data_IF_955431368244
#
_entry.id   IF_955431368244
#
_cell.length_a   1.000
_cell.length_b   1.000
_cell.length_c   1.000
_cell.angle_alpha   90.00
_cell.angle_beta   90.00
_cell.angle_gamma   90.00
#
_symmetry.space_group_name_H-M   'P 1'
#
loop_
_entity.id
_entity.type
_entity.pdbx_description
1 polymer ?
#
# COMPACT_ATOMS: atom_id res chain seq x y z
N UNK A 1 -44.79 -42.92 4.07
CA UNK A 1 -44.30 -42.27 5.21
C UNK A 1 -43.31 -41.99 4.29
N UNK A 2 -43.07 -40.36 4.71
CA UNK A 2 -41.81 -39.63 3.15
C UNK A 2 -40.70 -39.60 4.55
N UNK A 3 -39.48 -40.00 3.71
CA UNK A 3 -38.01 -40.22 4.05
C UNK A 3 -37.58 -39.26 3.62
N UNK A 4 -37.32 -38.16 4.35
CA UNK A 4 -36.51 -37.12 4.04
C UNK A 4 -34.73 -37.54 3.76
N UNK A 5 -34.87 -37.29 2.10
CA UNK A 5 -33.51 -37.19 1.39
C UNK A 5 -32.53 -35.56 1.63
N UNK A 6 -32.07 -35.02 2.66
CA UNK A 6 -31.69 -33.56 2.89
C UNK A 6 -30.52 -34.18 1.88
N UNK A 7 -30.48 -32.84 1.01
CA UNK A 7 -29.66 -32.79 -0.05
C UNK A 7 -28.74 -31.63 0.71
N UNK A 8 -27.42 -31.45 0.88
CA UNK A 8 -26.59 -30.86 0.97
C UNK A 8 -25.61 -30.47 -0.11
N UNK A 9 -25.88 -29.45 -0.32
CA UNK A 9 -25.21 -28.42 -1.58
C UNK A 9 -24.15 -27.19 -0.41
N UNK A 10 -22.73 -28.43 -1.09
CA UNK A 10 -21.78 -26.92 -0.65
C UNK A 10 -21.53 -26.45 -1.81
N UNK A 11 -21.39 -24.66 -1.57
CA UNK A 11 -20.79 -23.89 -2.19
C UNK A 11 -19.59 -24.18 -2.61
N UNK A 12 -19.10 -23.94 -3.70
CA UNK A 12 -17.45 -23.60 -3.76
C UNK A 12 -17.23 -22.08 -3.78
N UNK A 13 -17.10 -21.63 -2.73
CA UNK A 13 -15.94 -20.21 -3.33
C UNK A 13 -14.48 -20.11 -2.86
N UNK A 14 -13.98 -20.68 -3.85
CA UNK A 14 -12.23 -20.54 -3.73
C UNK A 14 -11.58 -19.78 -5.24
N UNK A 15 -11.74 -18.38 -4.90
CA UNK A 15 -11.29 -17.15 -5.65
C UNK A 15 -9.79 -16.90 -5.24
N UNK A 16 -8.81 -17.28 -6.21
CA UNK A 16 -7.94 -16.87 -5.36
C UNK A 16 -6.88 -15.47 -5.34
N UNK A 17 -6.06 -15.42 -4.11
CA UNK A 17 -5.99 -13.61 -3.85
C UNK A 17 -4.94 -13.09 -5.23
N UNK A 18 -5.60 -11.92 -5.63
CA UNK A 18 -5.13 -10.83 -6.31
C UNK A 18 -4.09 -10.11 -5.61
N UNK A 19 -2.79 -10.38 -6.03
CA UNK A 19 -1.65 -9.90 -5.24
C UNK A 19 -1.44 -8.25 -6.29
N UNK A 20 -1.55 -7.27 -5.41
CA UNK A 20 -1.78 -5.27 -5.90
C UNK A 20 -0.45 -5.80 -5.50
N UNK A 21 0.34 -5.47 -6.07
CA UNK A 21 1.77 -4.85 -6.03
C UNK A 21 1.49 -3.20 -5.76
N UNK A 22 2.31 -3.12 -4.91
CA UNK A 22 2.46 -1.89 -4.20
C UNK A 22 3.34 -0.85 -5.36
N UNK A 23 3.15 -0.03 -5.61
CA UNK A 23 4.11 0.75 -6.48
C UNK A 23 4.57 1.98 -5.57
N UNK A 24 5.80 2.23 -4.97
CA UNK A 24 6.09 2.87 -4.38
C UNK A 24 6.98 3.77 -5.01
N UNK A 25 6.34 5.09 -5.28
CA UNK A 25 6.90 6.46 -6.30
C UNK A 25 7.81 7.24 -5.74
N UNK A 26 9.32 6.62 -6.09
CA UNK A 26 10.26 7.31 -6.10
C UNK A 26 10.50 8.13 -7.61
N UNK A 27 9.91 9.37 -7.34
CA UNK A 27 10.25 10.32 -8.30
C UNK A 27 9.64 11.91 -8.08
N UNK A 28 10.70 12.65 -6.92
CA UNK A 28 11.26 13.64 -6.88
C UNK A 28 12.48 14.07 -5.67
N UNK A 29 13.65 13.77 -6.41
CA UNK A 29 15.16 14.50 -6.60
C UNK A 29 15.15 14.78 -7.39
N UNK A 30 15.11 16.06 -8.04
CA UNK A 30 15.18 16.77 -9.52
C UNK A 30 15.80 18.32 -7.88
N UNK A 31 16.71 18.32 -7.89
CA UNK A 31 17.53 19.90 -8.03
C UNK A 31 17.03 20.85 -7.13
N UNK A 32 17.78 20.89 -5.69
CA UNK A 32 18.02 22.46 -5.37
C UNK A 32 19.15 22.68 -5.50
N UNK A 33 18.93 24.42 -5.89
CA UNK A 33 20.41 25.33 -6.15
C UNK A 33 20.98 25.32 -4.47
N UNK A 34 21.89 25.55 -4.39
CA UNK A 34 23.11 26.13 -2.94
C UNK A 34 22.79 26.83 -2.20
N UNK A 35 22.08 26.98 -1.19
CA UNK A 35 22.06 27.75 -0.15
C UNK A 35 22.94 28.29 0.16
N UNK A 36 23.21 29.62 0.26
CA UNK A 36 24.40 30.32 0.42
C UNK A 36 24.70 30.24 2.12
N UNK A 37 25.43 29.78 3.08
CA UNK A 37 25.82 29.50 4.03
C UNK A 37 25.24 30.88 4.82
N UNK A 38 24.49 31.30 6.08
CA UNK A 38 24.38 32.05 6.60
C UNK A 38 25.76 32.67 7.61
N UNK A 39 26.45 33.44 8.04
CA UNK A 39 27.61 33.99 8.88
C UNK A 39 26.81 33.40 10.44
N UNK A 40 27.83 33.15 11.05
CA UNK A 40 27.91 32.59 12.64
C UNK A 40 27.51 33.98 13.33
N UNK A 41 26.78 33.48 14.69
CA UNK A 41 26.33 35.01 15.38
C UNK A 41 27.69 35.40 16.19
N UNK A 42 27.31 36.44 16.45
CA UNK A 42 28.80 36.82 17.27
C UNK A 42 28.31 36.66 19.04
N UNK A 43 29.47 36.25 19.39
CA UNK A 43 29.57 36.00 20.82
C UNK A 43 28.63 36.94 21.80
N UNK A 44 28.59 36.60 23.05
CA UNK A 44 27.93 37.60 23.74
C UNK A 44 28.66 38.88 24.18
N UNK A 45 28.49 40.52 24.97
CA UNK A 45 28.85 40.88 25.08
C UNK A 45 29.59 40.59 26.79
N UNK A 46 30.34 40.95 27.43
CA UNK A 46 30.92 40.34 29.01
C UNK A 46 30.31 41.14 30.01
N UNK A 47 29.88 40.63 31.07
CA UNK A 47 29.23 41.45 32.15
C UNK A 47 29.91 42.36 32.62
N UNK A 48 29.56 43.99 32.45
CA UNK A 48 30.12 44.80 34.08
C UNK A 48 29.04 45.86 34.25
N UNK A 49 29.02 45.48 35.39
CA UNK A 49 29.13 47.00 36.75
C UNK A 49 27.74 48.05 36.23
N UNK A 50 27.32 47.95 37.46
CA UNK A 50 26.71 49.50 37.87
C UNK A 50 25.92 50.80 37.41
N UNK A 51 25.24 51.27 37.12
CA UNK A 51 24.68 52.66 37.87
C UNK A 51 23.79 53.63 36.64
N UNK A 52 22.99 54.09 37.72
CA UNK A 52 21.93 55.55 37.89
C UNK A 52 21.45 56.17 36.78
N UNK A 53 20.15 56.47 36.63
CA UNK A 53 19.43 57.97 36.64
C UNK A 53 18.66 58.30 35.41
N UNK A 54 17.67 58.56 36.00
CA UNK A 54 17.26 59.77 34.99
C UNK A 54 15.99 59.53 33.80
N UNK A 55 14.71 59.47 33.80
CA UNK A 55 13.60 60.46 33.05
C UNK A 55 13.51 60.57 31.92
N UNK A 56 11.80 60.01 31.54
CA UNK A 56 11.00 61.20 30.29
C UNK A 56 10.53 60.35 29.01
N UNK A 57 9.25 60.21 29.09
CA UNK A 57 8.55 60.56 28.08
C UNK A 57 7.86 59.25 27.03
N UNK A 58 6.66 58.87 27.46
CA UNK A 58 4.99 59.03 26.19
C UNK A 58 5.28 58.57 24.91
N UNK A 59 4.68 57.47 24.70
CA UNK A 59 3.78 57.30 24.18
C UNK A 59 3.34 57.96 22.93
N UNK A 60 1.70 57.72 21.90
CA UNK A 60 1.65 56.25 21.64
C UNK A 60 1.69 56.12 20.21
N UNK A 61 0.97 54.64 19.69
CA UNK A 61 0.37 54.45 18.28
C UNK A 61 -0.42 54.82 18.10
N UNK A 62 -0.32 55.32 16.35
CA UNK A 62 -1.88 55.13 15.42
C UNK A 62 -1.55 53.84 14.37
N UNK A 63 -2.75 52.93 14.20
CA UNK A 63 -3.72 53.91 13.42
C UNK A 63 -3.99 53.90 12.44
N UNK A 64 -3.51 53.42 11.14
CA UNK A 64 -4.91 53.22 10.22
C UNK A 64 -5.62 53.95 9.91
N UNK A 65 -5.24 54.04 8.04
CA UNK A 65 -6.43 54.96 7.54
C UNK A 65 -6.20 54.32 6.01
N UNK A 66 -6.86 53.63 5.17
CA UNK A 66 -6.84 53.05 3.92
C UNK A 66 -8.07 53.33 3.22
N UNK A 67 -7.66 54.26 2.29
CA UNK A 67 -8.52 54.36 0.49
C UNK A 67 -9.65 53.88 0.48
N UNK A 68 -10.64 54.47 -0.40
CA UNK A 68 -10.59 55.50 -1.26
C UNK A 68 -12.04 55.81 -1.79
N UNK A 69 -12.28 57.32 -2.49
CA UNK A 69 -12.78 57.32 -4.12
C UNK A 69 -13.53 56.20 -4.60
N UNK A 70 -14.38 57.00 -5.63
CA UNK A 70 -14.93 58.06 -5.75
C UNK A 70 -16.01 57.23 -7.20
N UNK A 71 -17.14 58.30 -6.97
CA UNK A 71 -17.85 58.62 -8.55
C UNK A 71 -19.28 58.46 -8.67
N UNK A 72 -20.45 58.38 -9.33
CA UNK A 72 -20.66 59.72 -10.07
C UNK A 72 -22.09 59.97 -9.87
N UNK A 73 -23.07 61.17 -9.97
CA UNK A 73 -23.05 61.91 -10.83
C UNK A 73 -24.71 61.42 -11.72
N UNK A 74 -25.64 61.60 -11.90
CA UNK A 74 -26.12 63.28 -11.91
C UNK A 74 -27.75 63.22 -12.03
N UNK A 75 -28.00 64.92 -12.17
CA UNK A 75 -29.46 65.32 -11.89
C UNK A 75 -30.29 64.70 -13.08
N UNK A 76 -31.52 64.57 -12.80
CA UNK A 76 -32.36 65.35 -14.09
C UNK A 76 -34.20 65.29 -13.30
N UNK A 77 -34.61 66.92 -12.98
CA UNK A 77 -36.15 67.67 -12.34
C UNK A 77 -37.17 66.96 -13.66
N UNK A 78 -38.54 66.52 -12.97
CA UNK A 78 -39.49 67.30 -13.61
C UNK A 78 -40.60 66.77 -12.54
N UNK A 79 -41.39 67.91 -12.52
CA UNK A 79 -42.73 67.81 -11.68
C UNK A 79 -43.96 67.88 -12.40
N UNK A 80 -45.08 66.59 -11.73
CA UNK A 80 -46.33 67.02 -11.56
C UNK A 80 -47.28 66.71 -12.81
N UNK A 81 -48.29 65.91 -13.11
CA UNK A 81 -49.82 66.15 -13.88
C UNK A 81 -50.39 64.86 -14.07
N UNK A 82 -51.31 64.16 -13.53
CA UNK A 82 -52.63 64.07 -12.85
C UNK A 82 -53.10 63.16 -13.51
N UNK A 83 -54.73 62.75 -13.17
CA UNK A 83 -55.45 61.54 -12.60
C UNK A 83 -56.07 61.70 -14.06
N UNK A 84 -56.41 59.96 -14.33
CA UNK A 84 -57.48 59.48 -14.64
C UNK A 84 -58.00 58.22 -14.73
N UNK A 85 -58.93 57.60 -14.46
CA UNK A 85 -59.11 56.23 -13.95
C UNK A 85 -60.24 55.41 -15.39
N UNK A 86 -59.50 53.75 -15.49
CA UNK A 86 -60.08 53.06 -15.66
C UNK A 86 -61.60 52.61 -17.07
N UNK A 87 -61.35 51.77 -18.03
CA UNK A 87 -62.26 50.94 -18.26
C UNK A 87 -61.23 49.48 -18.33
N UNK A 88 -61.75 48.31 -17.80
CA UNK A 88 -61.39 47.76 -17.89
C UNK A 88 -62.89 46.77 -17.98
N UNK A 89 -63.24 45.82 -19.26
CA UNK A 89 -64.22 44.99 -20.07
C UNK A 89 -64.20 43.72 -18.93
N UNK A 90 -65.45 43.63 -18.45
CA UNK A 90 -64.89 42.33 -17.28
C UNK A 90 -65.85 41.33 -17.74
N UNK A 91 -65.15 40.53 -18.99
CA UNK A 91 -65.51 38.85 -18.90
C UNK A 91 -65.74 38.41 -18.05
N UNK A 92 -67.19 37.83 -18.67
CA UNK A 92 -68.21 36.73 -17.81
C UNK A 92 -67.84 35.82 -17.14
N UNK A 93 -67.99 34.99 -15.78
CA UNK A 93 -67.33 34.35 -15.30
C UNK A 93 -66.79 32.77 -15.84
N UNK A 94 -67.89 32.87 -16.81
CA UNK A 94 -67.43 31.27 -17.11
C UNK A 94 -66.29 31.10 -18.36
N UNK A 95 -65.67 32.85 -19.04
CA UNK A 95 -64.55 32.40 -19.71
C UNK A 95 -63.09 32.21 -18.63
N UNK A 96 -63.59 33.07 -17.49
CA UNK A 96 -62.25 33.39 -17.02
C UNK A 96 -61.81 31.92 -16.15
N UNK A 97 -62.85 31.09 -15.84
CA UNK A 97 -63.10 29.72 -15.65
C UNK A 97 -62.69 28.73 -16.38
N UNK A 98 -62.72 28.84 -17.89
CA UNK A 98 -61.80 28.43 -18.78
C UNK A 98 -60.61 28.72 -18.81
N UNK A 99 -60.27 30.14 -18.70
CA UNK A 99 -58.68 30.20 -19.32
C UNK A 99 -58.06 29.94 -18.20
N UNK A 100 -58.62 29.73 -17.03
CA UNK A 100 -58.29 29.45 -15.94
C UNK A 100 -57.75 27.84 -15.83
N UNK A 101 -58.71 27.10 -16.06
CA UNK A 101 -58.59 25.86 -16.37
C UNK A 101 -57.42 25.23 -17.64
N UNK A 102 -57.33 26.13 -18.60
CA UNK A 102 -56.25 25.85 -19.45
C UNK A 102 -55.29 26.28 -19.35
N UNK A 103 -54.92 27.53 -18.44
CA UNK A 103 -53.59 27.37 -18.28
C UNK A 103 -53.29 27.10 -16.82
N UNK A 104 -54.27 26.07 -16.10
CA UNK A 104 -53.63 24.92 -15.35
C UNK A 104 -53.06 23.80 -15.82
N UNK A 105 -53.75 23.70 -16.97
CA UNK A 105 -53.33 22.50 -18.21
C UNK A 105 -52.43 22.84 -18.75
N UNK A 106 -52.03 24.07 -18.93
CA UNK A 106 -50.63 24.31 -19.69
C UNK A 106 -49.78 24.41 -18.65
N UNK A 107 -49.27 24.28 -17.46
CA UNK A 107 -48.46 24.61 -15.93
C UNK A 107 -48.68 22.94 -16.05
N UNK A 108 -49.22 22.13 -16.16
CA UNK A 108 -49.46 20.52 -15.71
C UNK A 108 -48.57 20.21 -17.12
N UNK A 109 -48.44 20.45 -18.32
CA UNK A 109 -48.19 19.66 -19.73
C UNK A 109 -46.73 20.59 -19.31
N UNK A 110 -46.13 21.71 -19.07
CA UNK A 110 -45.19 22.33 -18.91
C UNK A 110 -44.27 21.22 -17.74
N UNK A 111 -45.02 21.22 -16.50
CA UNK A 111 -44.59 20.53 -16.24
C UNK A 111 -43.68 19.24 -16.23
N UNK A 112 -44.84 18.62 -16.78
CA UNK A 112 -44.36 16.91 -17.43
C UNK A 112 -43.64 16.82 -18.63
N UNK A 113 -43.27 17.94 -19.03
CA UNK A 113 -42.32 18.39 -20.48
C UNK A 113 -40.75 18.23 -19.71
N UNK A 114 -40.68 19.04 -18.76
CA UNK A 114 -39.60 19.63 -17.57
C UNK A 114 -39.01 18.40 -16.86
N UNK A 115 -39.98 17.47 -16.57
CA UNK A 115 -39.67 16.44 -16.25
C UNK A 115 -38.88 15.39 -16.78
N UNK A 116 -39.90 15.08 -17.95
CA UNK A 116 -39.13 14.64 -19.16
C UNK A 116 -37.41 14.81 -19.57
N UNK A 117 -37.51 16.12 -19.40
CA UNK A 117 -36.44 16.47 -20.20
C UNK A 117 -35.14 16.73 -19.09
N UNK A 118 -35.65 16.68 -17.70
CA UNK A 118 -34.21 16.16 -16.39
C UNK A 118 -34.23 15.14 -16.61
N UNK A 119 -35.36 13.69 -16.87
CA UNK A 119 -34.88 12.35 -16.85
C UNK A 119 -34.00 12.27 -18.32
N UNK A 120 -34.23 12.82 -19.36
CA UNK A 120 -33.29 12.79 -21.02
C UNK A 120 -31.74 13.06 -20.07
N UNK A 121 -31.83 14.12 -19.54
CA UNK A 121 -30.28 14.57 -18.80
C UNK A 121 -29.70 13.82 -17.55
N UNK A 122 -30.71 13.27 -16.81
CA UNK A 122 -30.19 12.41 -15.93
C UNK A 122 -29.67 10.84 -16.77
N UNK A 123 -30.41 10.34 -17.74
CA UNK A 123 -30.16 9.15 -18.97
C UNK A 123 -28.67 9.64 -19.28
N UNK A 124 -28.24 10.71 -19.88
CA UNK A 124 -27.18 11.27 -20.83
C UNK A 124 -25.81 11.51 -19.48
N UNK A 125 -26.24 12.12 -18.07
CA UNK A 125 -25.23 12.28 -17.64
C UNK A 125 -24.67 10.60 -17.42
N UNK A 126 -25.81 9.98 -16.51
CA UNK A 126 -25.30 8.20 -16.43
C UNK A 126 -24.95 7.46 -17.52
N UNK A 127 -24.96 7.70 -18.66
CA UNK A 127 -24.30 7.24 -19.68
C UNK A 127 -22.71 7.78 -19.84
N UNK A 128 -22.20 8.83 -19.35
CA UNK A 128 -21.15 9.72 -19.54
C UNK A 128 -20.20 9.39 -18.93
N UNK A 129 -21.21 9.07 -17.40
CA UNK A 129 -20.28 8.77 -16.18
C UNK A 129 -19.86 6.93 -16.12
N UNK A 130 -20.58 6.55 -17.04
CA UNK A 130 -20.28 5.04 -17.06
C UNK A 130 -18.97 4.80 -18.21
N UNK A 131 -19.55 5.77 -19.51
CA UNK A 131 -18.18 5.85 -20.15
C UNK A 131 -17.07 6.46 -19.89
N UNK A 132 -17.07 7.14 -19.09
CA UNK A 132 -15.73 7.74 -18.22
C UNK A 132 -15.58 6.66 -17.63
N UNK A 133 -15.99 5.86 -17.00
CA UNK A 133 -15.44 4.71 -15.94
C UNK A 133 -14.91 3.53 -17.01
N UNK A 134 -15.87 3.34 -17.85
CA UNK A 134 -14.89 2.07 -18.74
C UNK A 134 -13.91 2.69 -19.18
N UNK A 135 -13.76 3.80 -19.75
CA UNK A 135 -12.04 4.47 -20.38
C UNK A 135 -11.08 4.47 -18.91
N UNK A 136 -11.59 4.61 -17.49
CA UNK A 136 -10.34 4.85 -17.00
C UNK A 136 -10.12 3.35 -16.08
N UNK A 137 -10.96 2.47 -16.68
CA UNK A 137 -10.62 1.47 -16.49
C UNK A 137 -9.66 0.62 -17.52
N UNK A 138 -10.08 0.82 -18.58
CA UNK A 138 -9.45 0.66 -20.31
C UNK A 138 -7.99 1.06 -19.68
N UNK A 139 -7.95 2.20 -19.37
CA UNK A 139 -6.57 3.07 -19.10
C UNK A 139 -5.80 2.69 -18.23
N UNK A 140 -6.20 2.26 -17.27
CA UNK A 140 -5.72 1.55 -15.96
C UNK A 140 -5.38 -0.22 -15.88
N UNK A 141 -5.84 -0.67 -16.86
CA UNK A 141 -5.46 -2.18 -17.44
C UNK A 141 -4.18 -2.22 -18.58
N UNK A 142 -4.25 -1.18 -19.61
CA UNK A 142 -3.05 -0.57 -20.39
C UNK A 142 -1.82 -0.23 -19.80
N UNK A 143 -2.27 0.80 -18.64
CA UNK A 143 -0.97 1.02 -17.68
C UNK A 143 0.05 0.09 -16.62
N UNK A 144 -1.30 -1.18 -16.55
CA UNK A 144 -0.84 -1.94 -16.31
C UNK A 144 -0.28 -3.32 -17.07
N UNK A 145 -0.44 -3.39 -18.16
CA UNK A 145 -0.02 -4.40 -19.10
C UNK A 145 1.37 -3.69 -19.68
N UNK A 146 1.60 -2.72 -20.02
CA UNK A 146 3.32 -1.96 -20.06
C UNK A 146 3.71 -1.57 -18.90
N UNK A 147 3.38 -1.97 -17.60
CA UNK A 147 4.25 -1.59 -16.92
C UNK A 147 4.78 -3.35 -16.26
N UNK A 148 3.90 -3.99 -16.79
CA UNK A 148 4.62 -6.06 -16.81
C UNK A 148 5.35 -5.94 -17.93
N UNK A 149 5.01 -5.46 -19.23
CA UNK A 149 5.87 -5.38 -20.20
C UNK A 149 7.52 -4.73 -20.17
N UNK A 150 7.47 -3.53 -19.49
CA UNK A 150 8.53 -3.26 -18.84
C UNK A 150 9.19 -3.70 -17.72
N UNK A 151 8.33 -4.19 -16.84
CA UNK A 151 9.56 -5.09 -15.85
C UNK A 151 10.02 -6.44 -16.42
N UNK A 152 9.46 -7.35 -17.25
CA UNK A 152 10.05 -8.66 -18.34
C UNK A 152 11.08 -7.71 -19.09
N UNK A 153 10.74 -6.97 -19.71
CA UNK A 153 12.42 -6.39 -20.45
C UNK A 153 13.17 -6.01 -19.57
N UNK A 154 12.97 -5.03 -18.36
CA UNK A 154 13.92 -4.76 -17.36
C UNK A 154 14.54 -5.97 -16.95
N UNK A 155 13.96 -7.03 -16.34
CA UNK A 155 14.36 -7.85 -15.59
C UNK A 155 15.22 -8.89 -16.74
N UNK A 156 15.10 -9.12 -18.24
CA UNK A 156 15.98 -9.97 -18.97
C UNK A 156 16.88 -8.98 -19.42
N UNK A 157 16.90 -7.62 -19.09
CA UNK A 157 18.13 -6.73 -19.25
C UNK A 157 19.45 -6.62 -18.08
N UNK A 158 18.87 -6.96 -16.80
CA UNK A 158 19.57 -6.78 -15.76
C UNK A 158 20.66 -7.95 -16.07
N UNK A 159 21.73 -8.00 -16.26
CA UNK A 159 22.62 -9.12 -15.93
C UNK A 159 22.85 -8.69 -14.69
N UNK A 160 22.66 -9.69 -13.72
CA UNK A 160 22.59 -9.63 -12.53
C UNK A 160 24.34 -10.18 -12.20
N UNK A 161 24.89 -9.08 -11.40
CA UNK A 161 26.24 -8.91 -11.43
C UNK A 161 26.77 -10.52 -10.10
N UNK A 162 26.47 -11.33 -10.36
CA UNK A 162 25.94 -12.29 -9.19
C UNK A 162 26.41 -14.12 -10.10
N UNK A 163 26.92 -14.86 -10.00
CA UNK A 163 27.02 -16.81 -10.42
C UNK A 163 25.22 -16.80 -10.02
N UNK A 164 24.28 -17.79 -10.59
CA UNK A 164 23.14 -17.84 -10.51
C UNK A 164 23.23 -18.78 -8.99
N UNK A 165 22.12 -18.45 -8.02
CA UNK A 165 22.32 -19.86 -6.96
C UNK A 165 21.74 -20.80 -6.92
N UNK A 166 22.04 -21.69 -6.49
CA UNK A 166 21.45 -23.46 -6.78
C UNK A 166 20.62 -23.90 -6.63
N UNK A 167 19.79 -24.57 -7.66
CA UNK A 167 18.40 -24.65 -8.07
C UNK A 167 17.30 -25.34 -6.71
N UNK A 168 16.37 -24.81 -6.03
CA UNK A 168 15.75 -25.35 -5.30
C UNK A 168 15.42 -26.80 -5.32
N UNK A 169 15.75 -27.55 -4.26
CA UNK A 169 15.15 -28.96 -4.65
C UNK A 169 13.57 -29.81 -4.53
N UNK A 170 13.80 -30.66 -5.36
CA UNK A 170 12.56 -30.91 -5.87
C UNK A 170 12.02 -31.62 -5.23
N UNK A 171 10.44 -31.19 -4.96
CA UNK A 171 9.63 -32.11 -3.98
C UNK A 171 9.64 -33.63 -4.21
N UNK A 172 8.82 -34.25 -3.15
CA UNK A 172 9.15 -35.50 -2.88
C UNK A 172 8.14 -36.37 -4.41
N UNK A 173 7.14 -35.51 -4.51
CA UNK A 173 6.24 -35.43 -5.92
C UNK A 173 6.69 -35.31 -7.13
N UNK A 174 7.58 -34.56 -7.19
CA UNK A 174 8.32 -34.33 -8.50
C UNK A 174 9.66 -35.49 -8.47
N UNK A 175 10.04 -35.47 -7.44
CA UNK A 175 10.87 -36.50 -7.29
C UNK A 175 10.45 -38.56 -8.29
N UNK A 176 9.50 -38.76 -7.53
CA UNK A 176 8.51 -39.75 -7.95
C UNK A 176 8.16 -39.30 -9.40
N UNK A 177 7.61 -38.43 -10.02
CA UNK A 177 7.49 -38.62 -11.25
C UNK A 177 8.36 -38.33 -12.28
N UNK A 178 9.63 -38.01 -11.82
CA UNK A 178 10.90 -38.20 -12.38
C UNK A 178 11.91 -39.53 -12.47
N UNK A 179 11.27 -40.46 -11.41
CA UNK A 179 11.99 -41.51 -11.27
C UNK A 179 10.96 -41.97 -12.39
N UNK A 180 12.29 -43.24 -13.41
CA UNK A 180 12.13 -43.90 -14.30
C UNK A 180 11.66 -45.30 -13.44
N UNK A 181 11.49 -45.82 -12.44
CA UNK A 181 11.21 -47.14 -12.18
C UNK A 181 9.96 -47.22 -11.41
N UNK A 182 9.17 -46.00 -11.24
CA UNK A 182 7.77 -45.99 -11.60
C UNK A 182 7.08 -46.38 -12.23
N UNK A 183 6.72 -48.07 -12.59
CA UNK A 183 5.67 -47.93 -13.77
C UNK A 183 4.37 -47.25 -13.19
N UNK A 184 3.98 -46.48 -13.87
CA UNK A 184 2.92 -45.60 -13.89
C UNK A 184 2.87 -45.16 -15.85
N UNK A 185 1.29 -45.13 -15.95
CA UNK A 185 0.69 -44.92 -17.05
C UNK A 185 1.16 -43.24 -17.36
N UNK A 186 1.44 -43.18 -18.49
CA UNK A 186 1.81 -42.01 -19.38
C UNK A 186 0.65 -41.56 -20.22
N UNK A 187 0.48 -40.82 -19.58
CA UNK A 187 -0.82 -39.63 -20.56
C UNK A 187 -0.21 -39.15 -21.60
N UNK A 188 -0.86 -39.32 -23.05
CA UNK A 188 -0.64 -38.68 -24.49
C UNK A 188 -0.28 -36.92 -24.44
N UNK A 189 0.55 -36.46 -23.55
CA UNK A 189 0.95 -35.40 -23.03
C UNK A 189 0.85 -34.50 -21.99
N UNK A 190 1.64 -33.46 -21.88
CA UNK A 190 1.91 -33.05 -20.15
C UNK A 190 1.05 -32.72 -19.51
N UNK A 191 -0.24 -32.21 -19.48
CA UNK A 191 -1.21 -32.21 -18.86
C UNK A 191 -1.59 -33.40 -18.57
N UNK A 192 -2.03 -34.70 -19.62
CA UNK A 192 -2.45 -35.92 -18.90
C UNK A 192 -1.44 -36.72 -18.01
N UNK A 193 -0.21 -36.53 -18.66
CA UNK A 193 0.98 -37.25 -17.51
C UNK A 193 0.70 -36.19 -16.30
N UNK A 194 0.08 -35.57 -15.73
CA UNK A 194 0.76 -34.80 -15.06
C UNK A 194 -0.69 -34.87 -14.06
N UNK A 195 -1.81 -35.22 -14.84
CA UNK A 195 -3.21 -35.76 -14.11
C UNK A 195 -3.05 -37.52 -13.48
N UNK A 196 -2.19 -38.09 -14.58
CA UNK A 196 -2.24 -39.41 -14.17
C UNK A 196 -1.09 -39.36 -12.88
N UNK A 197 0.14 -38.70 -13.15
CA UNK A 197 1.38 -38.76 -12.60
C UNK A 197 0.88 -38.72 -10.95
N UNK A 198 -0.72 -37.64 -10.58
CA UNK A 198 -1.18 -37.32 -9.60
C UNK A 198 -1.92 -38.18 -9.12
N UNK A 199 -2.89 -38.74 -9.43
CA UNK A 199 -3.34 -39.87 -9.52
C UNK A 199 -2.56 -40.93 -8.82
N UNK A 200 -1.65 -41.95 -9.57
CA UNK A 200 -0.86 -42.48 -9.09
C UNK A 200 -0.04 -42.23 -7.91
N UNK A 201 0.97 -40.98 -7.67
CA UNK A 201 1.14 -40.62 -5.79
C UNK A 201 -0.02 -40.64 -4.81
N UNK A 202 -1.28 -40.46 -5.19
CA UNK A 202 -2.17 -40.63 -4.27
C UNK A 202 -2.38 -42.14 -3.96
N UNK A 203 -2.34 -43.21 -5.05
CA UNK A 203 -2.70 -44.31 -4.74
C UNK A 203 -1.44 -45.22 -4.16
N UNK A 204 -0.14 -44.49 -4.15
CA UNK A 204 0.89 -45.00 -3.21
C UNK A 204 0.62 -45.36 -1.74
N UNK A 205 1.17 -46.15 -1.28
CA UNK A 205 1.37 -46.50 -0.17
C UNK A 205 2.00 -45.64 0.96
N UNK A 206 1.77 -45.27 2.01
CA UNK A 206 2.19 -44.49 2.80
C UNK A 206 3.99 -44.63 3.25
N UNK A 207 3.80 -45.81 3.27
CA UNK A 207 5.44 -46.70 3.07
C UNK A 207 6.27 -46.17 1.65
N UNK A 208 5.71 -46.47 0.97
CA UNK A 208 6.43 -45.89 -0.71
C UNK A 208 6.86 -44.29 -0.65
N UNK A 209 5.60 -43.77 -0.44
CA UNK A 209 5.65 -42.05 -0.07
C UNK A 209 6.60 -41.68 1.06
N UNK A 210 7.08 -42.33 1.61
CA UNK A 210 8.25 -41.72 2.86
C UNK A 210 9.24 -41.97 2.78
N UNK A 211 9.26 -43.12 1.87
CA UNK A 211 11.28 -43.59 0.94
C UNK A 211 11.33 -41.90 -0.09
N UNK A 212 10.29 -41.40 -0.90
CA UNK A 212 10.09 -40.12 -1.67
C UNK A 212 10.27 -38.82 -0.44
N UNK A 213 9.58 -38.78 0.39
CA UNK A 213 10.02 -37.67 1.57
C UNK A 213 11.01 -37.66 2.24
N UNK A 214 11.61 -38.93 2.64
CA UNK A 214 13.52 -39.21 3.08
C UNK A 214 14.23 -38.48 1.76
N UNK A 215 14.11 -39.02 0.75
CA UNK A 215 15.04 -38.04 -0.18
C UNK A 215 14.86 -36.84 -0.58
N UNK A 216 13.41 -36.15 -0.75
CA UNK A 216 13.41 -34.85 -0.33
C UNK A 216 13.97 -34.34 0.44
N UNK A 217 13.59 -34.38 2.11
CA UNK A 217 14.44 -33.76 2.92
C UNK A 217 16.09 -34.06 3.02
N UNK A 218 16.59 -35.32 2.24
CA UNK A 218 18.10 -35.37 2.12
C UNK A 218 18.18 -33.96 1.33
N UNK A 219 17.49 -34.26 -0.51
CA UNK A 219 17.72 -33.32 -1.29
C UNK A 219 17.84 -31.70 -0.63
N UNK A 220 16.81 -31.68 0.22
CA UNK A 220 16.53 -30.16 0.96
C UNK A 220 17.55 -29.69 1.79
N UNK A 221 18.54 -31.05 2.40
CA UNK A 221 19.78 -30.52 3.48
C UNK A 221 20.75 -30.49 2.41
N UNK A 222 21.04 -31.26 1.51
CA UNK A 222 21.87 -30.33 0.50
C UNK A 222 22.29 -29.18 -0.21
N UNK A 223 21.05 -29.44 -0.29
CA UNK A 223 20.54 -27.57 -1.38
C UNK A 223 21.09 -26.38 -0.17
N UNK A 224 20.60 -26.87 1.18
CA UNK A 224 21.13 -25.64 2.13
C UNK A 224 22.62 -25.13 2.53
N UNK A 225 23.25 -26.53 2.41
CA UNK A 225 25.13 -26.57 1.96
C UNK A 225 25.07 -25.96 0.74
N UNK A 226 24.96 -26.03 -0.02
CA UNK A 226 25.41 -25.87 -1.50
C UNK A 226 24.91 -24.12 -1.53
N UNK A 227 23.53 -23.46 -0.96
CA UNK A 227 23.51 -22.11 -0.75
C UNK A 227 24.42 -21.52 0.39
N UNK A 228 24.53 -21.92 1.57
CA UNK A 228 25.35 -21.69 2.07
C UNK A 228 26.93 -21.64 1.70
N UNK A 229 27.36 -22.48 0.90
CA UNK A 229 28.58 -22.34 -0.24
C UNK A 229 28.68 -21.33 -1.02
N UNK A 230 27.71 -20.75 -1.60
CA UNK A 230 27.27 -20.28 -2.98
C UNK A 230 27.30 -18.38 -2.38
N UNK A 231 26.67 -18.53 -1.14
CA UNK A 231 26.58 -17.47 -0.09
C UNK A 231 27.77 -16.74 0.29
N UNK A 232 28.81 -18.12 0.84
CA UNK A 232 29.83 -17.40 1.08
C UNK A 232 31.26 -17.15 -0.36
N UNK A 233 30.66 -17.52 -1.35
CA UNK A 233 31.74 -17.14 -2.89
C UNK A 233 30.78 -15.67 -2.76
N UNK A 234 29.80 -15.19 -2.82
CA UNK A 234 29.46 -13.92 -2.94
C UNK A 234 30.17 -12.92 -1.93
N UNK A 235 30.11 -11.50 -2.75
CA UNK A 235 30.38 -10.47 -2.27
C UNK A 235 28.98 -9.55 -1.38
N UNK A 236 29.29 -8.75 -0.41
CA UNK A 236 28.01 -8.50 0.28
C UNK A 236 27.44 -7.30 -0.79
N UNK A 237 28.14 -7.17 -1.67
CA UNK A 237 27.64 -6.09 -2.74
C UNK A 237 26.78 -6.91 -3.86
N UNK A 238 27.16 -7.94 -4.38
CA UNK A 238 26.45 -8.94 -4.81
C UNK A 238 25.25 -9.84 -4.10
N UNK A 239 25.62 -10.01 -2.53
CA UNK A 239 24.79 -10.38 -2.11
C UNK A 239 23.51 -9.19 -1.92
N UNK A 240 23.71 -8.20 -1.40
CA UNK A 240 22.52 -6.62 -1.55
C UNK A 240 22.09 -6.32 -2.75
N UNK A 241 22.58 -6.75 -4.06
CA UNK A 241 21.92 -6.99 -5.10
C UNK A 241 21.24 -8.05 -5.62
N UNK A 242 21.95 -9.04 -4.65
CA UNK A 242 20.49 -10.34 -5.47
C UNK A 242 19.48 -10.48 -4.18
N UNK A 243 19.69 -9.52 -2.87
CA UNK A 243 18.68 -9.41 -2.05
C UNK A 243 17.72 -8.32 -2.74
N UNK A 244 18.09 -7.06 -3.48
CA UNK A 244 17.88 -6.44 -3.88
C UNK A 244 16.82 -6.70 -5.17
N UNK A 245 17.17 -7.33 -5.72
CA UNK A 245 16.94 -8.32 -7.25
C UNK A 245 15.93 -9.21 -6.49
N UNK A 246 15.22 -9.70 -5.74
CA UNK A 246 14.40 -10.36 -5.27
C UNK A 246 13.24 -9.95 -5.46
N UNK A 247 12.46 -11.02 -6.60
CA UNK A 247 11.48 -10.95 -6.98
C UNK A 247 10.73 -12.56 -6.03
N UNK A 248 9.60 -11.88 -5.86
CA UNK A 248 8.82 -13.20 -5.08
C UNK A 248 8.47 -14.13 -6.02
N UNK A 249 8.51 -15.24 -5.41
CA UNK A 249 8.52 -16.74 -6.23
C UNK A 249 9.79 -17.30 -6.81
N UNK A 250 10.97 -16.26 -7.26
CA UNK A 250 12.31 -16.96 -8.11
C UNK A 250 12.99 -17.41 -6.90
N UNK A 251 13.74 -18.27 -8.05
CA UNK A 251 15.46 -18.96 -7.33
C UNK A 251 16.07 -18.45 -6.50
N UNK A 252 15.81 -16.74 -6.87
CA UNK A 252 16.93 -16.15 -5.71
C UNK A 252 15.99 -15.89 -4.40
N UNK A 253 14.79 -16.00 -4.24
CA UNK A 253 14.06 -15.87 -3.18
C UNK A 253 14.22 -16.76 -2.25
N UNK A 254 14.19 -17.94 -2.73
CA UNK A 254 14.01 -19.15 -2.35
C UNK A 254 15.87 -19.34 -1.61
N UNK A 255 16.79 -19.19 -2.28
CA UNK A 255 18.14 -19.13 -2.17
C UNK A 255 18.22 -18.39 -0.54
N UNK A 256 17.63 -17.18 -0.87
CA UNK A 256 18.11 -15.91 0.13
C UNK A 256 16.89 -15.49 1.42
N UNK A 257 16.26 -16.91 1.11
CA UNK A 257 15.31 -17.18 2.54
C UNK A 257 15.99 -18.43 3.66
N UNK A 258 16.98 -19.31 2.83
CA UNK A 258 17.67 -20.16 3.92
C UNK A 258 18.60 -19.14 4.75
N UNK A 259 18.71 -18.26 4.31
CA UNK A 259 19.92 -17.23 5.12
C UNK A 259 19.22 -16.89 6.37
N UNK A 260 20.19 -17.18 7.10
CA UNK A 260 19.61 -16.59 8.49
C UNK A 260 19.65 -15.14 8.43
N UNK A 261 18.60 -14.22 8.61
CA UNK A 261 18.35 -12.78 9.07
C UNK A 261 19.10 -12.38 9.46
N UNK A 262 19.39 -11.02 8.96
CA UNK A 262 20.47 -10.38 10.19
C UNK A 262 19.43 -9.76 11.55
N UNK A 263 19.69 -10.30 12.95
CA UNK A 263 19.15 -10.06 13.90
C UNK A 263 18.29 -8.82 13.48
N UNK A 264 16.99 -8.51 14.41
CA UNK A 264 16.70 -7.03 14.51
C UNK A 264 17.09 -6.01 15.23
N UNK A 265 16.68 -4.83 15.42
CA UNK A 265 17.51 -3.53 15.90
C UNK A 265 16.67 -4.30 17.59
N UNK A 266 17.09 -3.45 18.46
CA UNK A 266 16.54 -3.54 19.72
C UNK A 266 14.75 -3.49 19.77
N UNK A 267 14.51 -2.29 18.88
CA UNK A 267 12.77 -1.75 18.27
C UNK A 267 12.45 -3.06 17.51
N UNK A 268 12.54 -4.06 16.83
CA UNK A 268 12.16 -5.06 16.25
C UNK A 268 12.09 -6.39 17.19
N UNK A 269 13.14 -6.56 18.22
CA UNK A 269 12.68 -7.48 19.03
C UNK A 269 11.72 -7.24 20.12
N UNK A 270 11.85 -6.10 20.67
CA UNK A 270 10.55 -5.40 21.17
C UNK A 270 9.67 -5.88 20.56
N UNK A 271 9.32 -5.57 19.05
CA UNK A 271 7.61 -5.51 18.42
C UNK A 271 7.62 -7.12 18.16
N UNK A 272 8.68 -8.08 18.40
CA UNK A 272 7.90 -9.74 18.32
C UNK A 272 7.96 -10.05 19.28
N UNK A 273 8.04 -9.66 20.74
CA UNK A 273 7.51 -9.75 22.08
C UNK A 273 5.98 -9.03 22.36
N UNK A 274 6.31 -7.82 21.75
CA UNK A 274 4.69 -7.02 22.42
C UNK A 274 3.92 -7.79 21.36
N UNK A 275 4.22 -8.05 20.32
CA UNK A 275 3.40 -8.62 19.14
C UNK A 275 2.88 -10.15 19.38
N UNK A 276 3.68 -10.48 20.84
CA UNK A 276 2.88 -11.86 21.10
C UNK A 276 2.26 -11.77 22.18
N UNK A 277 2.09 -10.96 22.78
CA UNK A 277 1.47 -10.86 24.50
C UNK A 277 -0.15 -10.51 24.31
N UNK A 278 -0.78 -10.89 24.50
CA UNK A 278 -2.08 -10.76 24.50
C UNK A 278 -3.01 -9.67 24.90
N UNK A 279 -2.44 -9.19 26.10
CA UNK A 279 -2.58 -7.70 26.15
C UNK A 279 -2.88 -6.80 25.02
N UNK A 280 -1.92 -6.95 24.64
CA UNK A 280 -1.70 -5.96 23.47
C UNK A 280 -2.70 -5.94 22.21
N UNK A 281 -2.84 -7.28 21.78
CA UNK A 281 -3.66 -7.59 20.77
C UNK A 281 -5.22 -7.17 21.55
N UNK A 282 -5.72 -7.42 22.56
CA UNK A 282 -6.52 -6.92 22.71
C UNK A 282 -7.14 -5.05 22.99
N UNK A 283 -5.99 -4.43 23.18
CA UNK A 283 -6.11 -3.49 23.18
C UNK A 283 -5.80 -2.86 21.91
N UNK A 284 -5.52 -3.19 20.71
CA UNK A 284 -5.28 -2.58 19.34
C UNK A 284 -6.67 -3.18 19.21
N UNK A 285 -7.54 -4.45 18.97
CA UNK A 285 -8.85 -4.92 18.54
C UNK A 285 -9.75 -3.83 19.18
N UNK A 286 -9.88 -3.45 20.57
CA UNK A 286 -10.56 -2.72 21.14
C UNK A 286 -10.41 -1.28 20.58
N UNK A 287 -9.54 -1.17 20.13
CA UNK A 287 -9.22 0.63 19.35
C UNK A 287 -9.86 0.01 17.74
N UNK A 288 -10.05 -0.78 17.28
CA UNK A 288 -10.42 -1.41 15.71
C UNK A 288 -11.79 -1.33 15.70
N UNK A 289 -12.28 -1.94 17.33
CA UNK A 289 -13.83 -1.65 17.85
C UNK A 289 -14.38 -0.66 17.72
N UNK A 290 -13.90 0.43 18.21
CA UNK A 290 -14.57 1.63 18.35
C UNK A 290 -14.25 2.58 17.07
N UNK A 291 -13.34 2.09 15.68
CA UNK A 291 -13.58 2.87 14.45
C UNK A 291 -14.36 1.96 13.98
N UNK A 292 -15.75 1.51 14.01
CA UNK A 292 -16.43 0.21 13.55
C UNK A 292 -15.84 0.48 12.14
N UNK A 293 -15.14 -0.37 11.49
CA UNK A 293 -14.36 -1.02 10.12
C UNK A 293 -16.19 -1.72 9.20
N UNK A 294 -15.72 -1.20 8.37
CA UNK A 294 -17.40 -1.63 7.52
C UNK A 294 -17.26 -3.21 7.28
N UNK A 295 -16.15 -3.57 6.70
CA UNK A 295 -15.80 -5.28 6.43
C UNK A 295 -14.42 -6.08 6.86
N UNK A 296 -14.52 -7.22 7.13
CA UNK A 296 -13.63 -7.76 7.83
C UNK A 296 -12.09 -7.64 7.02
N UNK A 297 -12.33 -7.42 5.82
CA UNK A 297 -10.80 -6.74 5.33
C UNK A 297 -10.54 -5.54 5.85
N UNK A 298 -11.26 -4.37 5.70
CA UNK A 298 -11.04 -3.35 6.57
C UNK A 298 -10.66 -2.79 8.27
N UNK A 299 -10.74 -4.17 8.47
CA UNK A 299 -10.76 -4.10 9.93
C UNK A 299 -9.38 -4.83 10.34
N UNK A 300 -8.95 -6.35 9.30
CA UNK A 300 -7.63 -6.24 9.32
C UNK A 300 -6.56 -5.26 8.50
N UNK A 301 -7.17 -4.15 8.04
CA UNK A 301 -6.39 -3.16 7.50
C UNK A 301 -5.84 -1.89 8.94
N UNK A 302 -6.86 -1.74 9.59
CA UNK A 302 -6.71 -0.88 10.49
C UNK A 302 -5.70 -1.33 11.68
N UNK A 303 -6.23 -3.27 11.57
CA UNK A 303 -5.77 -3.59 12.69
C UNK A 303 -3.99 -3.30 12.78
N UNK A 304 -3.48 -3.79 11.44
CA UNK A 304 -1.81 -3.87 11.21
C UNK A 304 -1.71 -2.52 10.83
N UNK A 305 -2.40 -1.29 10.76
CA UNK A 305 -1.76 0.39 10.97
C UNK A 305 -1.93 0.32 12.26
N UNK A 306 -3.49 -0.39 13.12
CA UNK A 306 -2.94 0.64 14.48
C UNK A 306 -1.66 -0.28 15.22
N UNK A 307 -1.34 -1.61 14.68
CA UNK A 307 -0.57 -2.45 15.73
C UNK A 307 0.85 -1.71 15.31
N UNK A 308 1.28 -0.95 14.41
CA UNK A 308 2.58 -0.55 14.46
C UNK A 308 2.53 0.70 14.88
N UNK A 309 1.62 1.53 14.74
CA UNK A 309 1.47 2.86 15.70
C UNK A 309 1.53 2.95 17.39
N UNK A 310 0.65 2.13 17.74
CA UNK A 310 0.65 1.41 19.15
C UNK A 310 2.06 0.72 20.02
N UNK A 311 2.76 0.22 18.94
CA UNK A 311 3.80 -0.37 19.65
C UNK A 311 4.95 0.73 19.53
N UNK A 312 4.84 1.48 18.62
CA UNK A 312 5.76 2.77 18.74
C UNK A 312 5.32 4.06 19.87
N UNK A 313 4.14 3.69 20.12
CA UNK A 313 4.18 5.21 21.24
C UNK A 313 4.11 4.22 22.60
N UNK A 314 4.20 2.79 22.73
CA UNK A 314 4.39 2.73 24.03
C UNK A 314 6.31 2.33 24.15
N UNK A 315 6.78 2.07 23.09
CA UNK A 315 8.45 2.38 22.83
C UNK A 315 8.92 3.46 23.21
N UNK A 316 8.22 4.66 22.59
CA UNK A 316 8.54 6.11 22.88
C UNK A 316 8.34 6.28 24.33
N UNK A 317 7.43 5.70 25.52
CA UNK A 317 7.12 5.74 26.42
C UNK A 317 8.12 5.09 27.71
N UNK A 318 8.49 3.94 26.62
CA UNK A 318 9.57 3.00 27.63
C UNK A 318 10.35 3.88 28.22
N UNK A 319 11.02 3.84 29.69
CA UNK A 319 12.02 4.59 30.24
C UNK A 319 13.44 3.72 29.61
N UNK A 320 14.71 4.06 29.58
CA UNK A 320 16.18 3.67 28.53
C UNK A 320 15.94 2.20 29.85
N UNK A 321 15.68 2.64 30.84
CA UNK A 321 16.27 0.74 31.43
C UNK A 321 15.52 0.33 30.77
N UNK A 322 14.18 0.15 30.46
CA UNK A 322 13.31 -1.30 29.82
C UNK A 322 14.13 -1.18 28.59
N UNK A 323 14.04 0.02 28.06
CA UNK A 323 15.02 -0.30 26.41
C UNK A 323 16.25 -0.99 26.30
N UNK A 324 16.90 -0.90 27.58
CA UNK A 324 18.25 -1.60 27.21
C UNK A 324 18.56 -2.93 27.54
N UNK A 325 17.22 -3.43 28.22
CA UNK A 325 17.25 -4.75 27.41
C UNK A 325 17.45 -5.25 26.76
N UNK A 326 16.01 -4.78 25.29
CA UNK A 326 16.08 -4.82 24.21
C UNK A 326 17.35 -4.41 23.36
N UNK A 327 17.79 -3.47 24.14
CA UNK A 327 19.23 -3.05 23.23
C UNK A 327 21.12 -4.43 23.55
N UNK A 328 20.53 -4.71 24.75
CA UNK A 328 21.49 -5.66 25.16
C UNK A 328 21.22 -7.21 24.43
N UNK A 329 19.71 -7.49 24.00
CA UNK A 329 19.10 -8.56 23.36
C UNK A 329 19.50 -8.43 21.82
N UNK A 330 20.04 -7.08 21.38
CA UNK A 330 20.22 -7.01 20.16
C UNK A 330 21.60 -6.75 19.79
N UNK A 331 22.46 -6.29 20.58
CA UNK A 331 24.02 -7.17 20.44
C UNK A 331 24.12 -7.90 20.57
N UNK A 332 23.68 -9.39 22.02
CA UNK A 332 24.12 -10.21 21.71
C UNK A 332 23.63 -10.75 20.65
N UNK A 333 22.45 -10.82 20.44
CA UNK A 333 22.02 -11.53 19.02
C UNK A 333 22.86 -10.97 17.53
N UNK A 334 23.02 -9.78 17.22
CA UNK A 334 23.95 -9.64 16.77
C UNK A 334 25.50 -10.05 16.66
N UNK A 335 26.25 -10.35 17.77
CA UNK A 335 27.58 -11.09 17.90
C UNK A 335 27.30 -12.47 17.76
N UNK A 336 26.07 -12.98 18.29
CA UNK A 336 25.98 -14.30 17.68
C UNK A 336 26.06 -14.63 16.09
N UNK A 337 25.37 -13.89 15.62
CA UNK A 337 25.06 -13.71 13.63
C UNK A 337 26.58 -13.30 13.70
N UNK A 338 27.34 -12.48 13.81
CA UNK A 338 28.85 -12.44 13.36
C UNK A 338 29.43 -13.34 13.75
N UNK A 339 29.43 -14.21 14.89
CA UNK A 339 30.51 -15.15 14.99
C UNK A 339 30.03 -16.28 13.81
N UNK A 340 28.65 -16.86 13.60
CA UNK A 340 28.58 -17.45 12.48
C UNK A 340 28.47 -17.12 11.20
N UNK A 341 28.53 -15.59 11.22
CA UNK A 341 28.57 -15.46 9.31
C UNK A 341 29.51 -13.87 8.84
N UNK A 342 30.05 -13.44 10.42
CA UNK A 342 30.74 -12.42 10.44
C UNK A 342 32.36 -12.65 9.79
N UNK A 343 32.61 -14.04 9.59
CA UNK A 343 33.72 -14.72 8.50
C UNK A 343 33.02 -14.44 7.32
N UNK A 344 32.48 -14.54 6.77
CA UNK A 344 31.96 -13.59 5.26
C UNK A 344 32.27 -12.17 4.74
N UNK A 345 31.84 -11.70 6.80
CA UNK A 345 32.02 -10.19 6.11
C UNK A 345 33.10 -9.96 6.14
N UNK A 346 34.51 -10.24 6.91
CA UNK A 346 35.57 -10.10 7.34
C UNK A 346 36.42 -9.96 5.98
N UNK A 347 36.63 -11.54 5.16
CA UNK A 347 37.19 -11.90 3.58
C UNK A 347 36.88 -10.83 2.80
N UNK A 348 35.78 -10.53 2.90
CA UNK A 348 35.39 -9.31 1.90
C UNK A 348 35.56 -8.07 2.11
N UNK A 349 36.24 -7.81 3.31
CA UNK A 349 36.95 -6.34 3.69
C UNK A 349 37.74 -6.53 3.36
N UNK A 350 38.74 -7.23 3.29
CA UNK A 350 40.26 -7.61 2.99
C UNK A 350 40.31 -7.75 1.51
N UNK A 351 38.87 -8.26 0.47
CA UNK A 351 39.27 -8.06 -0.76
C UNK A 351 38.42 -6.62 -1.64
N UNK A 352 37.61 -5.87 -0.60
CA UNK A 352 37.48 -4.29 -1.05
C UNK A 352 38.45 -3.97 -0.90
N UNK A 353 39.16 -3.81 0.58
CA UNK A 353 41.04 -2.68 0.59
C UNK A 353 41.53 -3.50 -0.16
N UNK A 354 42.10 -4.21 -1.10
CA UNK A 354 42.90 -4.88 -1.94
C UNK A 354 42.55 -4.13 -3.41
N UNK A 355 40.96 -4.27 -3.88
CA UNK A 355 40.09 -3.95 -5.30
C UNK A 355 40.83 -2.68 -4.73
N UNK A 356 40.73 -1.20 -4.03
CA UNK A 356 40.85 -0.13 -4.09
C UNK A 356 41.95 0.23 -2.92
N UNK A 357 43.60 0.20 -3.22
CA UNK A 357 45.00 0.51 -2.83
C UNK A 357 45.14 2.06 -2.39
#
# INVERSE_FOLDING_TARGET
MLSSRMLLMRPALYAPPSTQIRAISFARIALEPARKAAPPPPPPPAAKGKATTTATKAAPKAASTKTATKTTATTTTTKKAAAAPATKTRLTEKERAARDKEREREKVAKAKEREKERDKARKVKEREKEREKKEKVKAREEIKKEKEKAKIEAAKAIKKPYPPPPKGPSTAYLLFTTDQTVNRDRGEGVTDDAIMAGQAWKALSDSEREVYLKKAEQARAAWKEEVAKWVSSLNLAQLLAARSNREPGTRDDAAMSVLPRRPGNAYALFLADISSRQDFREKVDAIVAKEAPKDDREAVKKRISLYGRTAGDIWKSMSDKEKAVYTTKATQAKEQWDKKFGHLIAAQKEQITAAHP
#
